data_IF_835314926344
#
_entry.id   IF_835314926344
#
_cell.length_a   1.000
_cell.length_b   1.000
_cell.length_c   1.000
_cell.angle_alpha   90.00
_cell.angle_beta   90.00
_cell.angle_gamma   90.00
#
_symmetry.space_group_name_H-M   'P 1'
#
loop_
_entity.id
_entity.type
_entity.pdbx_description
1 polymer ?
#
# COMPACT_ATOMS: atom_id res chain seq x y z
N UNK A 1 -8.34 -25.61 -13.07
CA UNK A 1 -8.71 -26.49 -12.15
C UNK A 1 -7.78 -26.03 -10.51
N UNK A 2 -8.86 -25.38 -9.60
CA UNK A 2 -8.33 -25.12 -8.28
C UNK A 2 -8.71 -26.36 -7.73
N UNK A 3 -7.72 -27.27 -7.04
CA UNK A 3 -7.87 -28.19 -6.54
C UNK A 3 -7.97 -27.88 -4.83
N UNK A 4 -9.32 -28.12 -4.42
CA UNK A 4 -9.99 -27.83 -3.05
C UNK A 4 -9.31 -28.89 -2.14
N UNK A 5 -8.28 -28.55 -1.36
CA UNK A 5 -7.71 -29.03 -0.41
C UNK A 5 -8.65 -29.84 0.31
N UNK A 6 -8.73 -30.94 0.33
CA UNK A 6 -10.00 -31.65 2.14
C UNK A 6 -9.29 -31.31 2.98
N UNK A 7 -10.16 -31.21 4.11
CA UNK A 7 -9.95 -30.48 5.79
C UNK A 7 -8.96 -31.83 6.01
N UNK A 8 -9.06 -32.79 6.00
CA UNK A 8 -8.22 -33.63 6.18
C UNK A 8 -6.69 -33.70 5.57
N UNK A 9 -6.33 -33.62 4.61
CA UNK A 9 -5.15 -32.76 3.83
C UNK A 9 -5.07 -31.73 4.22
N UNK A 10 -5.20 -30.32 4.82
CA UNK A 10 -5.15 -29.19 5.49
C UNK A 10 -4.30 -30.33 6.94
N UNK A 11 -5.15 -31.06 7.69
CA UNK A 11 -4.66 -31.66 9.24
C UNK A 11 -3.50 -32.12 9.19
N UNK A 12 -3.19 -33.13 8.24
CA UNK A 12 -2.27 -33.37 7.91
C UNK A 12 -0.67 -32.55 7.98
N UNK A 13 -1.09 -31.28 7.64
CA UNK A 13 0.01 -30.51 6.78
C UNK A 13 0.45 -29.82 8.13
N UNK A 14 -0.26 -29.67 8.92
CA UNK A 14 0.06 -29.24 10.51
C UNK A 14 -0.09 -29.74 11.59
N UNK A 15 -0.52 -31.26 11.17
CA UNK A 15 -0.41 -32.25 12.36
C UNK A 15 0.78 -33.50 12.27
N UNK A 16 1.75 -33.34 11.29
CA UNK A 16 2.55 -34.03 11.39
C UNK A 16 3.54 -34.10 12.83
N UNK A 17 3.57 -34.69 14.04
CA UNK A 17 4.34 -34.54 14.92
C UNK A 17 5.57 -35.15 14.18
N UNK A 18 6.74 -34.67 14.48
CA UNK A 18 8.57 -35.35 14.35
C UNK A 18 8.25 -36.35 14.54
N UNK A 19 8.23 -37.57 14.04
CA UNK A 19 8.40 -38.70 14.35
C UNK A 19 9.86 -38.63 15.15
N UNK A 20 9.91 -39.55 16.48
CA UNK A 20 10.58 -39.24 17.52
C UNK A 20 11.80 -39.69 16.87
N UNK A 21 12.87 -38.96 16.89
CA UNK A 21 14.13 -38.50 15.96
C UNK A 21 15.10 -37.94 16.96
N UNK A 22 16.02 -39.40 16.79
CA UNK A 22 17.23 -39.67 18.05
C UNK A 22 17.48 -38.25 17.97
N UNK A 23 17.99 -37.62 19.00
CA UNK A 23 18.77 -36.43 19.47
C UNK A 23 18.96 -35.62 18.99
N UNK A 24 18.37 -34.30 19.14
CA UNK A 24 18.97 -32.66 19.25
C UNK A 24 19.29 -32.03 18.13
N UNK A 25 18.76 -32.65 16.88
CA UNK A 25 18.89 -31.38 15.85
C UNK A 25 17.46 -30.60 15.42
N UNK A 26 17.14 -29.18 16.06
CA UNK A 26 16.33 -28.30 15.68
C UNK A 26 15.76 -27.97 14.74
N UNK A 27 14.44 -27.56 14.07
CA UNK A 27 14.44 -27.09 12.94
C UNK A 27 15.08 -26.25 12.32
N UNK A 28 14.99 -25.91 10.71
CA UNK A 28 16.30 -25.20 10.15
C UNK A 28 15.39 -23.90 10.28
N UNK A 29 15.99 -22.33 10.07
CA UNK A 29 15.24 -21.30 10.36
C UNK A 29 14.92 -21.17 8.26
N UNK A 30 14.87 -22.10 7.70
CA UNK A 30 14.37 -21.97 6.73
C UNK A 30 12.91 -22.71 6.62
N UNK A 31 12.92 -24.12 6.99
CA UNK A 31 11.89 -24.57 7.53
C UNK A 31 10.94 -23.77 8.05
N UNK A 32 11.24 -23.28 9.31
CA UNK A 32 10.42 -22.07 10.39
C UNK A 32 9.95 -21.30 9.76
N UNK A 33 10.99 -20.44 8.66
CA UNK A 33 10.08 -19.24 7.80
C UNK A 33 9.03 -19.51 6.74
N UNK A 34 9.26 -21.37 6.60
CA UNK A 34 7.90 -21.66 5.14
C UNK A 34 6.63 -22.35 5.80
N UNK A 35 7.09 -22.48 7.46
CA UNK A 35 5.46 -22.60 8.12
C UNK A 35 5.08 -21.20 8.89
N UNK A 36 5.85 -20.43 8.86
CA UNK A 36 5.08 -19.24 9.43
C UNK A 36 4.76 -18.62 8.07
N UNK A 37 5.03 -18.76 6.90
CA UNK A 37 4.43 -18.30 5.44
C UNK A 37 3.17 -18.68 5.37
N UNK A 38 3.25 -20.24 5.90
CA UNK A 38 1.32 -21.05 5.49
C UNK A 38 1.00 -20.87 6.63
N UNK A 39 1.60 -20.16 7.80
CA UNK A 39 0.33 -19.58 8.77
C UNK A 39 -0.46 -18.25 8.60
N UNK A 40 0.46 -17.46 8.09
CA UNK A 40 -0.07 -16.33 7.84
C UNK A 40 -1.27 -16.37 6.43
N UNK A 41 -0.86 -17.49 5.17
CA UNK A 41 -1.60 -17.52 4.57
C UNK A 41 -2.76 -18.33 4.52
N UNK A 42 -2.97 -19.14 5.73
CA UNK A 42 -4.01 -19.98 5.50
C UNK A 42 -4.71 -19.76 7.27
N UNK A 43 -4.02 -19.64 8.05
CA UNK A 43 -4.52 -19.51 9.49
C UNK A 43 -5.13 -17.71 9.52
N UNK A 44 -3.86 -16.99 9.69
CA UNK A 44 -4.27 -15.74 9.30
C UNK A 44 -5.23 -14.97 8.23
N UNK A 45 -5.16 -15.48 7.13
CA UNK A 45 -5.87 -15.25 6.26
C UNK A 45 -5.09 -13.87 5.02
N UNK A 46 -3.75 -13.45 5.71
CA UNK A 46 -3.44 -12.71 4.75
C UNK A 46 -2.94 -12.14 3.54
N UNK A 47 -3.32 -11.24 3.00
CA UNK A 47 -3.58 -10.88 1.70
C UNK A 47 -2.43 -11.62 0.54
N UNK A 48 -2.17 -11.88 -0.54
CA UNK A 48 -1.48 -12.30 -1.38
C UNK A 48 -0.38 -11.50 -1.93
N UNK A 49 -0.57 -9.99 -1.38
CA UNK A 49 0.59 -9.06 -1.71
C UNK A 49 1.43 -9.22 -0.19
N UNK A 50 0.33 -9.24 1.24
CA UNK A 50 1.30 -9.01 2.26
C UNK A 50 2.40 -10.32 2.38
N UNK A 51 2.21 -11.66 2.05
CA UNK A 51 2.65 -12.89 1.61
C UNK A 51 4.09 -12.54 0.96
N UNK A 52 3.55 -11.87 -0.31
CA UNK A 52 4.73 -11.71 -0.98
C UNK A 52 6.02 -10.96 -0.42
N UNK A 53 5.47 -9.84 0.36
CA UNK A 53 6.50 -9.13 0.92
C UNK A 53 6.94 -9.45 1.67
N UNK A 54 6.56 -10.58 2.71
CA UNK A 54 6.55 -11.46 3.90
C UNK A 54 7.87 -12.19 3.44
N UNK A 55 7.44 -12.67 2.34
CA UNK A 55 8.32 -14.13 1.51
C UNK A 55 9.78 -13.76 1.19
N UNK A 56 9.47 -12.43 0.28
CA UNK A 56 10.94 -11.46 0.02
C UNK A 56 11.92 -11.30 1.19
N UNK A 57 11.54 -10.58 2.33
CA UNK A 57 12.22 -10.20 3.41
C UNK A 57 13.10 -11.87 4.51
N UNK A 58 12.35 -12.73 4.55
CA UNK A 58 12.35 -14.05 4.83
C UNK A 58 13.83 -14.95 4.25
N UNK A 59 13.56 -14.53 2.99
CA UNK A 59 14.25 -14.88 1.78
C UNK A 59 15.59 -14.18 2.05
N UNK A 60 15.82 -13.25 1.94
CA UNK A 60 16.95 -12.41 2.46
C UNK A 60 17.71 -12.53 3.75
N UNK A 61 16.90 -12.84 4.37
CA UNK A 61 17.16 -13.44 5.84
C UNK A 61 17.58 -14.65 5.79
N UNK A 62 16.86 -15.00 5.73
CA UNK A 62 17.61 -17.05 5.32
C UNK A 62 19.20 -17.09 4.58
N UNK A 63 19.12 -16.22 3.38
CA UNK A 63 20.38 -16.16 2.65
C UNK A 63 21.34 -15.66 3.80
N UNK A 64 21.12 -14.44 4.11
CA UNK A 64 21.99 -14.22 5.23
C UNK A 64 22.75 -14.86 6.15
N UNK A 65 21.81 -15.93 6.35
CA UNK A 65 21.89 -16.84 7.71
C UNK A 65 22.86 -18.16 7.07
N UNK A 66 22.22 -18.37 6.19
CA UNK A 66 23.42 -19.35 5.62
C UNK A 66 24.68 -18.74 5.02
N UNK A 67 24.71 -17.73 4.79
CA UNK A 67 26.27 -17.52 3.83
C UNK A 67 27.08 -16.89 5.45
N UNK A 68 26.49 -17.06 7.00
CA UNK A 68 27.05 -16.80 8.03
C UNK A 68 27.05 -18.35 8.94
N UNK A 69 26.82 -19.40 8.23
CA UNK A 69 26.57 -20.71 8.66
C UNK A 69 25.42 -21.28 10.19
N UNK A 70 24.35 -19.93 10.02
CA UNK A 70 23.13 -19.88 11.20
C UNK A 70 22.33 -20.52 10.20
N UNK A 71 22.23 -21.94 10.79
CA UNK A 71 20.71 -22.41 10.08
C UNK A 71 19.90 -23.13 10.79
N UNK A 72 20.27 -23.12 12.38
CA UNK A 72 19.18 -23.05 13.36
C UNK A 72 18.76 -21.83 14.00
N UNK A 73 17.49 -21.65 14.55
CA UNK A 73 17.03 -20.78 15.24
C UNK A 73 17.45 -20.48 16.06
N UNK A 74 18.41 -21.33 17.27
CA UNK A 74 19.00 -21.24 18.53
C UNK A 74 20.43 -21.03 18.58
N UNK A 75 20.75 -20.90 17.03
CA UNK A 75 22.26 -20.43 17.34
C UNK A 75 22.33 -18.55 16.90
N UNK A 76 20.85 -18.06 17.04
CA UNK A 76 20.78 -16.70 16.76
C UNK A 76 20.44 -16.11 18.24
N UNK A 77 21.54 -15.05 18.12
CA UNK A 77 21.17 -14.04 19.46
C UNK A 77 21.05 -12.39 19.32
N UNK A 78 20.03 -12.01 20.40
CA UNK A 78 20.24 -10.49 19.56
C UNK A 78 21.38 -9.72 18.91
N UNK A 79 22.27 -10.11 19.60
CA UNK A 79 23.54 -9.47 19.25
C UNK A 79 23.73 -9.72 17.37
N UNK A 80 23.23 -10.70 17.00
CA UNK A 80 23.46 -11.21 15.79
C UNK A 80 22.61 -10.95 14.84
N UNK A 81 20.91 -10.41 15.50
CA UNK A 81 20.24 -10.06 14.91
C UNK A 81 20.36 -8.62 14.39
N UNK A 82 21.35 -7.72 15.45
CA UNK A 82 21.53 -6.39 15.51
C UNK A 82 22.76 -6.24 13.93
N UNK A 83 23.73 -7.44 14.03
CA UNK A 83 24.80 -7.58 13.43
C UNK A 83 23.74 -7.77 12.07
N UNK A 84 23.15 -8.53 11.55
CA UNK A 84 22.24 -8.79 10.66
C UNK A 84 21.54 -7.28 9.94
N UNK A 85 20.75 -6.58 10.70
CA UNK A 85 20.27 -5.07 11.04
C UNK A 85 21.19 -4.26 10.63
N UNK A 86 22.66 -4.23 10.46
CA UNK A 86 23.46 -2.94 10.28
C UNK A 86 23.89 -3.40 9.13
N UNK A 87 24.10 -4.83 8.75
CA UNK A 87 24.35 -4.94 7.32
C UNK A 87 23.82 -4.90 6.20
N UNK A 88 22.29 -5.03 6.78
CA UNK A 88 20.96 -4.96 5.79
C UNK A 88 20.71 -3.11 5.59
N UNK A 89 21.29 -2.50 6.59
CA UNK A 89 20.67 -0.92 6.59
C UNK A 89 21.76 -0.03 5.48
N UNK A 90 23.13 -0.81 5.49
CA UNK A 90 24.31 -0.57 4.65
C UNK A 90 23.15 -0.10 2.81
N UNK A 91 22.61 -1.34 2.56
CA UNK A 91 22.22 -1.37 1.55
C UNK A 91 21.07 -1.14 1.03
N UNK A 92 19.98 -0.59 2.14
CA UNK A 92 18.60 -0.60 2.07
C UNK A 92 18.06 0.41 2.55
N UNK A 93 16.86 1.03 2.59
CA UNK A 93 16.71 2.75 2.64
C UNK A 93 15.73 1.94 4.22
N UNK A 94 16.31 3.11 5.64
CA UNK A 94 15.20 3.11 6.37
C UNK A 94 13.77 2.62 6.76
N UNK A 95 13.27 3.08 5.78
CA UNK A 95 11.80 2.40 5.57
C UNK A 95 11.88 1.03 5.28
N UNK A 96 12.92 0.41 4.42
CA UNK A 96 12.71 -1.23 4.17
C UNK A 96 13.59 -1.63 5.32
N UNK A 97 14.16 -1.20 5.80
CA UNK A 97 15.23 -1.89 6.83
C UNK A 97 13.80 -1.71 8.37
N UNK A 98 13.04 -0.62 8.23
CA UNK A 98 11.81 -0.86 9.42
C UNK A 98 10.97 -1.89 9.00
N UNK A 99 10.42 -1.86 7.84
CA UNK A 99 9.79 -3.59 7.41
C UNK A 99 10.58 -4.62 7.98
N UNK A 100 11.26 -4.67 7.51
CA UNK A 100 12.26 -6.19 7.59
C UNK A 100 12.39 -5.99 9.10
N UNK A 101 12.56 -5.33 9.91
CA UNK A 101 12.29 -5.60 11.82
C UNK A 101 10.73 -5.75 11.87
N UNK A 102 9.44 -5.52 11.38
CA UNK A 102 8.70 -5.83 11.36
C UNK A 102 8.19 -7.41 11.35
N UNK A 103 8.42 -7.55 10.10
CA UNK A 103 8.32 -8.87 9.32
C UNK A 103 9.24 -10.03 10.06
N UNK A 104 10.44 -9.64 10.82
CA UNK A 104 11.05 -10.68 11.72
C UNK A 104 11.04 -10.40 12.86
N UNK A 105 10.10 -9.34 13.47
CA UNK A 105 9.48 -9.33 15.10
C UNK A 105 8.18 -10.49 15.00
N UNK A 106 7.35 -10.15 14.28
CA UNK A 106 6.61 -11.08 13.38
C UNK A 106 6.95 -12.46 13.53
N UNK A 107 8.01 -12.40 12.65
CA UNK A 107 8.52 -14.21 12.55
C UNK A 107 8.97 -14.71 13.84
N UNK A 108 9.43 -13.99 14.52
CA UNK A 108 10.51 -14.47 15.81
C UNK A 108 9.17 -14.28 17.15
N UNK A 109 8.20 -13.97 17.07
CA UNK A 109 7.01 -14.39 17.97
C UNK A 109 6.55 -15.52 17.31
N UNK A 110 6.22 -15.69 15.80
CA UNK A 110 5.34 -17.00 15.29
C UNK A 110 6.25 -18.38 15.91
N UNK A 111 7.76 -17.76 16.01
CA UNK A 111 8.41 -19.26 16.49
C UNK A 111 8.55 -19.49 18.14
N UNK A 112 8.26 -18.51 18.71
CA UNK A 112 8.15 -18.58 20.00
C UNK A 112 7.16 -19.14 20.68
N UNK A 113 6.04 -18.76 20.33
CA UNK A 113 4.64 -19.23 20.52
C UNK A 113 4.29 -20.32 20.04
N UNK A 114 5.00 -20.87 19.04
CA UNK A 114 4.42 -22.39 18.46
C UNK A 114 5.41 -23.28 18.10
N UNK A 115 6.73 -22.94 18.38
CA UNK A 115 8.00 -23.95 18.12
C UNK A 115 8.67 -23.93 19.19
N UNK A 116 8.38 -22.93 20.63
CA UNK A 116 8.96 -23.40 21.69
C UNK A 116 10.81 -22.62 21.94
N UNK A 117 10.79 -21.87 20.33
CA UNK A 117 12.57 -21.56 20.39
C UNK A 117 12.21 -19.88 21.01
N UNK A 118 13.27 -19.69 22.26
CA UNK A 118 13.13 -18.63 22.42
C UNK A 118 14.43 -17.88 22.94
N UNK A 119 15.21 -18.38 21.92
CA UNK A 119 16.53 -17.44 21.41
C UNK A 119 17.06 -16.06 21.25
N UNK A 120 16.01 -15.77 20.64
CA UNK A 120 15.30 -14.32 20.75
C UNK A 120 13.87 -13.61 20.99
N UNK A 121 14.24 -12.97 21.55
CA UNK A 121 12.81 -12.02 22.26
C UNK A 121 12.72 -11.19 21.65
N UNK A 122 11.47 -11.53 20.79
CA UNK A 122 11.08 -10.65 19.63
C UNK A 122 10.41 -9.19 19.98
N UNK A 123 10.18 -8.66 21.32
CA UNK A 123 9.89 -7.57 21.57
C UNK A 123 11.31 -6.44 22.06
N UNK A 124 12.38 -7.13 21.95
CA UNK A 124 13.54 -6.18 21.36
C UNK A 124 13.85 -6.02 20.17
N UNK A 125 13.28 -6.22 19.31
CA UNK A 125 13.38 -5.67 17.65
C UNK A 125 12.35 -4.69 17.75
N UNK A 126 13.22 -3.38 18.21
CA UNK A 126 12.59 -2.24 17.60
C UNK A 126 12.47 -1.70 16.24
N UNK A 127 11.18 -0.74 15.93
CA UNK A 127 11.94 -0.43 14.66
C UNK A 127 11.64 0.83 14.64
N UNK A 128 12.75 1.95 14.20
CA UNK A 128 12.68 2.90 14.81
C UNK A 128 11.67 4.27 14.50
N UNK A 129 11.36 4.97 14.67
CA UNK A 129 10.00 6.48 14.98
C UNK A 129 11.04 6.55 13.05
N UNK A 130 10.46 6.40 12.00
CA UNK A 130 10.66 7.28 10.65
C UNK A 130 9.94 8.75 10.88
N UNK A 131 10.50 9.76 10.98
CA UNK A 131 10.18 11.10 10.51
C UNK A 131 9.05 11.09 9.39
N UNK A 132 8.32 10.82 9.63
CA UNK A 132 6.91 10.73 8.81
C UNK A 132 7.73 12.13 7.07
N UNK A 133 7.80 11.36 6.44
CA UNK A 133 8.07 12.51 5.40
C UNK A 133 7.28 13.34 5.00
N UNK A 134 6.96 15.07 5.17
CA UNK A 134 5.80 15.86 4.61
C UNK A 134 5.43 15.03 2.93
N UNK A 135 4.34 14.82 2.76
CA UNK A 135 3.48 14.22 2.06
C UNK A 135 3.70 15.65 0.78
N UNK A 136 4.10 14.91 -0.11
CA UNK A 136 4.26 15.60 -1.49
C UNK A 136 3.46 15.29 -2.41
N UNK A 137 2.37 16.82 -2.79
CA UNK A 137 1.68 16.53 -3.35
C UNK A 137 1.94 17.14 -3.94
N UNK A 138 1.13 17.30 -5.49
CA UNK A 138 1.44 18.00 -6.67
C UNK A 138 0.70 19.11 -7.21
N UNK A 139 0.91 20.14 -7.26
CA UNK A 139 0.12 21.84 -7.68
C UNK A 139 -1.43 21.38 -8.78
N UNK A 140 -2.48 21.52 -8.36
CA UNK A 140 -3.01 21.62 -9.05
C UNK A 140 -2.74 21.72 -11.10
N UNK A 141 -2.61 23.07 -10.83
CA UNK A 141 -1.96 23.51 -12.38
C UNK A 141 -1.00 22.18 -13.33
N UNK A 142 0.24 22.30 -12.36
CA UNK A 142 1.04 21.04 -12.71
C UNK A 142 0.16 19.65 -13.46
N UNK A 143 -0.80 19.34 -12.69
CA UNK A 143 -1.33 18.06 -13.29
C UNK A 143 -2.70 18.30 -14.12
N UNK A 144 -2.66 19.39 -14.42
CA UNK A 144 -3.76 19.86 -15.47
C UNK A 144 -3.17 20.07 -16.55
N UNK A 145 -1.84 20.70 -16.40
CA UNK A 145 -0.98 20.37 -17.63
C UNK A 145 -0.54 19.26 -18.32
N UNK A 146 -0.71 18.24 -17.32
CA UNK A 146 0.07 17.12 -17.63
C UNK A 146 -1.18 16.58 -18.44
N UNK A 147 -2.57 16.81 -18.17
CA UNK A 147 -3.82 16.02 -18.83
C UNK A 147 -3.92 16.57 -20.29
N UNK A 148 -3.78 17.99 -19.85
CA UNK A 148 -4.23 18.69 -21.58
C UNK A 148 -3.12 18.09 -22.37
N UNK A 149 -1.77 17.84 -22.04
CA UNK A 149 -0.25 17.68 -23.10
C UNK A 149 -0.42 16.04 -23.38
N UNK A 150 -1.05 15.06 -22.35
CA UNK A 150 -1.43 13.82 -22.84
C UNK A 150 -2.25 14.15 -23.83
N UNK A 151 -1.45 12.89 -24.56
CA UNK A 151 -2.01 12.57 -26.02
C UNK A 151 -2.27 11.28 -25.86
N UNK A 152 -2.26 9.96 -25.15
CA UNK A 152 -3.06 9.25 -25.07
C UNK A 152 -3.91 9.03 -23.98
N UNK A 153 -4.79 8.85 -24.92
CA UNK A 153 -6.38 8.78 -24.46
C UNK A 153 -7.02 8.06 -23.25
N UNK A 154 -5.91 6.92 -22.69
CA UNK A 154 -6.57 5.69 -21.65
C UNK A 154 -5.61 6.78 -20.49
N UNK A 155 -4.31 6.93 -21.00
CA UNK A 155 -3.25 7.39 -19.81
C UNK A 155 -4.05 8.67 -19.06
N UNK A 156 -4.87 9.67 -20.61
CA UNK A 156 -5.09 11.04 -19.67
C UNK A 156 -6.49 10.71 -19.04
N UNK A 157 -7.26 10.07 -19.47
CA UNK A 157 -9.01 9.75 -18.34
C UNK A 157 -8.06 8.98 -17.38
N UNK A 158 -7.39 8.20 -17.29
CA UNK A 158 -6.58 7.28 -15.63
C UNK A 158 -6.34 8.27 -14.70
N UNK A 159 -5.19 9.11 -15.45
CA UNK A 159 -5.02 10.69 -14.84
C UNK A 159 -5.60 11.26 -14.06
N UNK A 160 -7.08 11.98 -15.02
CA UNK A 160 -7.96 12.54 -14.62
C UNK A 160 -9.03 12.28 -13.58
N UNK A 161 -9.55 11.06 -13.90
CA UNK A 161 -10.16 10.08 -13.36
C UNK A 161 -9.93 9.60 -11.68
N UNK A 162 -8.45 9.47 -11.57
CA UNK A 162 -7.50 9.51 -10.36
C UNK A 162 -7.21 10.50 -9.43
N UNK A 163 -7.03 11.89 -10.54
CA UNK A 163 -7.05 13.25 -9.26
C UNK A 163 -8.63 13.76 -9.04
N UNK A 164 -9.67 13.53 -9.83
CA UNK A 164 -11.23 13.85 -9.46
C UNK A 164 -11.45 12.53 -8.18
N UNK A 165 -11.53 11.56 -8.02
CA UNK A 165 -11.87 10.76 -7.44
C UNK A 165 -10.94 10.40 -6.02
N UNK A 166 -9.70 9.91 -6.08
CA UNK A 166 -8.73 10.20 -5.16
C UNK A 166 -8.52 8.15 -5.45
N UNK A 167 -8.63 7.84 -5.98
CA UNK A 167 -9.05 6.44 -5.75
C UNK A 167 -6.86 5.73 -5.96
N UNK A 168 -6.91 4.48 -4.86
CA UNK A 168 -5.92 3.89 -5.23
C UNK A 168 -5.60 3.26 -6.45
N UNK A 169 -4.74 3.39 -6.84
CA UNK A 169 -4.27 2.71 -8.29
C UNK A 169 -4.92 1.25 -8.74
N UNK A 170 -4.86 0.75 -7.40
CA UNK A 170 -5.44 -0.89 -7.05
C UNK A 170 -7.17 -0.67 -7.88
N UNK A 171 -7.67 0.16 -7.18
CA UNK A 171 -9.10 0.86 -7.21
C UNK A 171 -9.36 0.71 -8.19
N UNK A 172 -8.55 1.89 -8.85
CA UNK A 172 -9.11 2.45 -10.34
C UNK A 172 -9.15 1.36 -11.77
N UNK A 173 -8.14 0.62 -11.64
CA UNK A 173 -7.62 -0.70 -12.36
C UNK A 173 -8.69 -1.58 -12.21
N UNK A 174 -9.44 -1.81 -11.36
CA UNK A 174 -10.99 -2.23 -10.98
C UNK A 174 -12.40 -1.80 -10.86
N UNK A 175 -12.37 -0.35 -11.24
CA UNK A 175 -13.70 -0.08 -12.01
C UNK A 175 -14.05 -0.57 -13.14
N UNK A 176 -15.41 -0.57 -13.21
CA UNK A 176 -16.32 -0.32 -14.28
C UNK A 176 -16.95 0.67 -14.32
N UNK A 177 -17.40 0.70 -15.37
CA UNK A 177 -18.63 1.55 -15.70
C UNK A 177 -19.63 1.49 -15.35
N UNK A 178 -20.56 0.60 -14.44
CA UNK A 178 -21.47 -0.29 -13.91
C UNK A 178 -20.98 0.53 -12.68
N UNK A 179 -20.06 0.26 -11.66
CA UNK A 179 -19.69 1.06 -10.43
C UNK A 179 -20.07 2.35 -10.10
N UNK A 180 -20.69 3.25 -12.00
CA UNK A 180 -20.84 4.78 -11.97
C UNK A 180 -22.08 4.41 -12.35
N UNK A 181 -22.65 5.46 -11.31
CA UNK A 181 -24.14 6.13 -11.40
C UNK A 181 -24.51 7.60 -10.78
N UNK A 182 -24.83 8.34 -12.10
CA UNK A 182 -24.84 9.85 -12.12
C UNK A 182 -23.17 9.99 -11.97
N UNK A 183 -23.00 11.10 -11.15
CA UNK A 183 -21.83 11.51 -10.39
C UNK A 183 -21.01 10.61 -9.16
N UNK A 184 -21.51 9.70 -9.59
CA UNK A 184 -21.39 8.48 -8.36
C UNK A 184 -20.67 7.73 -8.58
N UNK A 185 -19.24 7.50 -7.53
CA UNK A 185 -18.79 6.30 -8.06
C UNK A 185 -17.93 5.00 -6.72
N UNK A 186 -19.07 3.92 -7.01
CA UNK A 186 -19.01 3.25 -5.66
C UNK A 186 -17.99 2.31 -5.74
N UNK A 187 -17.14 2.20 -4.73
CA UNK A 187 -15.83 1.78 -4.66
C UNK A 187 -15.99 0.69 -3.52
N UNK A 188 -15.27 -1.01 -3.98
CA UNK A 188 -15.02 -1.61 -3.00
C UNK A 188 -13.71 -1.56 -2.38
N UNK A 189 -12.93 -1.22 -1.46
CA UNK A 189 -11.79 -0.83 -1.01
C UNK A 189 -11.41 -2.32 -0.19
N UNK A 190 -10.19 -2.25 0.77
CA UNK A 190 -9.61 -3.28 1.01
C UNK A 190 -10.55 -3.95 2.62
N UNK A 191 -10.79 -4.71 2.93
CA UNK A 191 -11.35 -6.10 3.86
C UNK A 191 -12.88 -5.40 3.25
N UNK A 192 -13.00 -4.82 1.91
CA UNK A 192 -14.92 -5.55 1.43
C UNK A 192 -15.90 -4.11 2.13
N UNK A 193 -15.13 -3.28 2.11
CA UNK A 193 -15.93 -1.70 2.79
C UNK A 193 -15.70 -1.25 1.62
N UNK A 194 -17.31 -0.82 1.30
CA UNK A 194 -17.55 0.28 0.16
C UNK A 194 -17.67 1.56 0.85
N UNK A 195 -17.69 2.04 -0.20
CA UNK A 195 -17.46 3.90 0.07
C UNK A 195 -18.00 3.97 -1.78
N UNK A 196 -18.70 6.03 -1.31
CA UNK A 196 -18.44 6.38 -2.56
C UNK A 196 -17.98 7.54 -2.70
N UNK A 197 -17.46 7.88 -3.79
CA UNK A 197 -16.41 8.73 -4.19
C UNK A 197 -17.49 9.83 -5.71
N UNK A 198 -17.02 11.03 -5.58
CA UNK A 198 -17.90 11.58 -6.32
C UNK A 198 -17.21 12.47 -7.43
N UNK A 199 -17.61 12.47 -9.11
CA UNK A 199 -17.08 13.07 -10.41
C UNK A 199 -17.85 14.31 -9.99
N UNK A 200 -17.22 15.17 -10.56
CA UNK A 200 -17.95 16.34 -11.33
C UNK A 200 -18.75 16.29 -12.75
N UNK A 201 -19.28 17.32 -12.62
CA UNK A 201 -20.48 17.17 -14.10
C UNK A 201 -19.20 16.72 -15.30
N UNK A 202 -18.03 17.74 -15.05
CA UNK A 202 -16.88 17.99 -16.54
C UNK A 202 -16.52 16.36 -16.46
N UNK A 203 -16.03 15.90 -15.70
CA UNK A 203 -14.93 14.63 -15.47
C UNK A 203 -16.14 13.47 -15.74
N UNK A 204 -17.48 14.11 -15.13
CA UNK A 204 -18.36 12.81 -15.93
C UNK A 204 -18.72 12.79 -17.66
N UNK A 205 -18.63 13.98 -17.89
CA UNK A 205 -19.11 14.32 -19.54
C UNK A 205 -17.89 13.67 -20.36
N UNK A 206 -16.86 13.68 -20.01
CA UNK A 206 -15.11 13.02 -20.56
C UNK A 206 -15.14 11.82 -20.54
N UNK A 207 -15.39 11.33 -19.31
CA UNK A 207 -15.80 9.71 -18.89
C UNK A 207 -16.68 9.13 -19.95
N UNK A 208 -18.06 9.71 -20.08
CA UNK A 208 -18.71 8.88 -21.09
C UNK A 208 -18.46 8.97 -22.69
N UNK A 209 -17.70 10.30 -22.71
CA UNK A 209 -16.97 10.10 -24.33
C UNK A 209 -16.12 9.08 -24.37
N UNK A 210 -15.36 9.43 -23.23
CA UNK A 210 -14.21 8.20 -23.32
C UNK A 210 -14.75 6.66 -23.05
N UNK A 211 -15.76 6.53 -22.91
CA UNK A 211 -16.63 5.22 -22.34
C UNK A 211 -17.04 4.66 -24.29
N UNK A 212 -17.20 5.82 -24.61
CA UNK A 212 -18.72 5.66 -25.71
C UNK A 212 -17.32 5.44 -26.84
N UNK A 213 -16.23 6.23 -27.20
CA UNK A 213 -15.49 6.12 -28.43
C UNK A 213 -14.51 4.74 -28.17
N UNK A 214 -14.05 4.11 -27.09
CA UNK A 214 -13.61 2.96 -26.49
C UNK A 214 -14.03 1.77 -25.93
N UNK A 215 -15.33 2.06 -26.42
CA UNK A 215 -16.20 0.40 -25.83
C UNK A 215 -15.81 0.13 -24.80
N UNK A 216 -15.81 1.01 -23.62
CA UNK A 216 -15.67 0.42 -22.09
C UNK A 216 -17.09 0.61 -21.57
N UNK A 217 -18.10 0.04 -21.79
CA UNK A 217 -19.20 0.12 -21.26
C UNK A 217 -19.41 -1.53 -20.22
N UNK A 218 -18.60 -2.73 -21.10
CA UNK A 218 -18.40 -4.01 -20.38
C UNK A 218 -16.67 -3.91 -19.86
N UNK A 219 -16.27 -5.09 -18.85
CA UNK A 219 -15.13 -4.94 -17.80
C UNK A 219 -14.92 -3.64 -17.60
N UNK A 220 -13.10 -3.77 -16.95
CA UNK A 220 -12.72 -2.49 -16.42
C UNK A 220 -12.57 -1.21 -17.11
N UNK A 221 -12.59 -0.13 -16.95
CA UNK A 221 -12.38 0.89 -17.47
C UNK A 221 -11.20 1.24 -18.38
N UNK A 222 -10.23 0.68 -17.66
CA UNK A 222 -8.75 1.47 -18.29
C UNK A 222 -7.93 -0.04 -19.16
N UNK A 223 -8.34 -1.21 -18.43
CA UNK A 223 -7.82 -2.54 -19.42
C UNK A 223 -6.70 -2.48 -18.72
N UNK A 224 -6.55 -2.05 -17.76
CA UNK A 224 -5.05 -2.32 -17.58
C UNK A 224 -4.54 -2.53 -16.08
N UNK A 225 -3.72 -3.64 -15.79
CA UNK A 225 -3.49 -3.73 -14.81
C UNK A 225 -2.46 -2.85 -14.15
N UNK A 226 -2.46 -2.92 -12.17
CA UNK A 226 -1.91 -1.76 -11.67
C UNK A 226 -0.33 -1.57 -11.82
N UNK A 227 0.60 -2.37 -12.56
CA UNK A 227 1.99 -2.25 -12.98
C UNK A 227 2.24 -1.21 -14.48
N UNK A 228 0.99 -1.41 -15.29
CA UNK A 228 0.90 -0.68 -16.51
C UNK A 228 0.34 0.65 -16.04
N UNK A 229 -0.63 0.72 -15.50
CA UNK A 229 -1.58 2.05 -14.98
C UNK A 229 -0.27 2.75 -14.72
N UNK A 230 0.49 2.14 -13.67
CA UNK A 230 1.51 3.12 -12.89
C UNK A 230 2.84 3.52 -13.67
N UNK A 231 3.28 3.01 -14.69
CA UNK A 231 4.19 3.44 -15.52
C UNK A 231 3.68 4.56 -16.79
N UNK A 232 1.94 4.48 -17.10
CA UNK A 232 1.63 5.30 -17.64
C UNK A 232 1.72 6.22 -17.33
N UNK A 233 1.09 6.45 -15.78
CA UNK A 233 1.14 7.82 -15.08
C UNK A 233 2.38 8.55 -14.95
N UNK A 234 3.56 7.67 -14.82
CA UNK A 234 4.73 7.89 -14.32
C UNK A 234 5.58 8.63 -16.02
N UNK A 235 5.71 7.88 -16.88
CA UNK A 235 5.74 8.20 -17.91
C UNK A 235 4.86 10.00 -18.44
N UNK A 236 3.77 10.00 -18.46
CA UNK A 236 3.17 10.80 -18.47
C UNK A 236 3.73 12.27 -17.98
N UNK A 237 3.71 11.88 -16.66
CA UNK A 237 4.39 13.45 -15.70
C UNK A 237 5.73 13.56 -15.96
N UNK A 238 6.36 12.13 -15.98
CA UNK A 238 8.24 12.77 -16.66
C UNK A 238 8.13 13.37 -18.24
N UNK A 239 7.39 13.17 -18.80
CA UNK A 239 7.26 13.51 -20.14
C UNK A 239 6.53 14.75 -20.27
N UNK A 240 5.74 15.58 -19.89
CA UNK A 240 5.21 16.82 -19.61
C UNK A 240 5.52 17.60 -18.35
N UNK A 241 5.55 16.52 -17.54
CA UNK A 241 5.29 17.83 -16.36
C UNK A 241 7.20 17.59 -16.01
N UNK A 242 7.61 17.09 -15.96
CA UNK A 242 9.46 16.71 -15.63
C UNK A 242 9.76 16.48 -14.16
N UNK A 243 8.77 15.68 -14.17
CA UNK A 243 8.60 15.28 -12.58
C UNK A 243 8.25 13.73 -12.21
N UNK A 244 9.49 13.24 -11.59
CA UNK A 244 8.85 11.67 -10.79
C UNK A 244 7.84 11.89 -10.10
N UNK A 245 6.58 10.87 -10.11
CA UNK A 245 5.76 11.08 -9.45
C UNK A 245 5.36 9.25 -9.15
N UNK A 246 4.58 8.82 -7.93
CA UNK A 246 3.66 8.06 -7.80
C UNK A 246 2.34 7.82 -7.85
N UNK A 247 1.36 7.02 -8.34
CA UNK A 247 0.34 7.06 -7.63
C UNK A 247 -0.55 7.41 -6.71
N UNK A 248 0.10 7.35 -5.69
CA UNK A 248 0.29 8.03 -3.92
C UNK A 248 -0.04 9.38 -4.43
N UNK A 249 0.88 9.72 -5.15
CA UNK A 249 1.38 11.59 -4.89
C UNK A 249 -0.56 12.59 -5.69
N UNK A 250 -0.95 11.69 -6.97
CA UNK A 250 -1.88 12.04 -7.04
C UNK A 250 -3.44 12.07 -6.11
N UNK A 251 -3.25 10.89 -5.58
CA UNK A 251 -4.45 10.67 -4.35
C UNK A 251 -3.78 12.10 -3.20
N UNK A 252 -2.72 11.66 -2.97
CA UNK A 252 -2.13 12.87 -2.17
C UNK A 252 -2.63 14.24 -2.18
N UNK A 253 -2.84 14.82 -3.78
CA UNK A 253 -3.23 15.96 -4.50
C UNK A 253 -4.58 16.11 -4.09
N UNK A 254 -5.44 15.41 -4.21
CA UNK A 254 -6.90 14.98 -4.93
C UNK A 254 -7.14 15.44 -2.81
N UNK A 255 -7.07 15.38 -1.99
CA UNK A 255 -6.63 15.48 -0.66
C UNK A 255 -6.24 16.60 -0.30
N UNK A 256 -5.09 17.01 -0.60
CA UNK A 256 -4.90 18.59 -0.79
C UNK A 256 -5.63 19.58 -0.85
N UNK A 257 -6.14 18.86 -2.64
CA UNK A 257 -6.94 19.92 -3.07
C UNK A 257 -8.18 20.21 -1.99
N UNK A 258 -8.76 19.27 -2.04
CA UNK A 258 -10.18 19.23 -0.70
C UNK A 258 -9.94 20.19 0.42
N UNK A 259 -9.01 19.86 0.62
CA UNK A 259 -8.38 20.40 2.21
C UNK A 259 -9.00 22.10 2.26
N UNK A 260 -7.76 22.54 0.95
CA UNK A 260 -7.56 23.67 1.31
C UNK A 260 -8.53 24.46 -0.07
N UNK A 261 -9.75 23.93 -0.65
CA UNK A 261 -11.32 24.29 -0.75
C UNK A 261 -12.13 24.09 0.08
N UNK A 262 -11.70 23.85 2.02
CA UNK A 262 -12.33 24.04 2.97
C UNK A 262 -12.94 22.55 3.52
N UNK A 263 -12.90 21.44 2.41
CA UNK A 263 -13.56 20.48 3.35
C UNK A 263 -12.67 19.71 4.33
N UNK A 264 -13.45 18.90 5.25
CA UNK A 264 -13.26 19.22 6.26
C UNK A 264 -12.26 17.53 6.34
N UNK A 265 -11.77 17.30 7.59
CA UNK A 265 -10.47 16.24 7.36
C UNK A 265 -11.41 15.08 7.56
N UNK A 266 -12.74 14.89 8.35
CA UNK A 266 -13.38 13.50 8.59
C UNK A 266 -13.87 13.38 7.24
N UNK A 267 -14.47 13.99 6.41
CA UNK A 267 -14.86 13.72 4.89
C UNK A 267 -13.85 13.36 4.14
N UNK A 268 -13.08 13.95 4.08
CA UNK A 268 -11.93 13.58 3.28
C UNK A 268 -11.31 12.13 3.59
N UNK A 269 -11.33 11.37 5.09
CA UNK A 269 -10.67 10.18 5.44
C UNK A 269 -12.17 9.64 4.88
N UNK A 270 -13.29 9.52 4.89
CA UNK A 270 -14.51 8.81 4.52
C UNK A 270 -14.36 9.02 2.95
N UNK A 271 -14.25 9.51 1.97
CA UNK A 271 -13.76 9.05 0.58
C UNK A 271 -12.88 8.53 0.44
N UNK A 272 -11.56 8.99 0.81
CA UNK A 272 -10.31 8.25 0.97
C UNK A 272 -10.59 7.21 1.33
N UNK A 273 -11.29 6.27 2.33
CA UNK A 273 -11.70 5.20 2.83
C UNK A 273 -10.19 4.91 3.78
N UNK A 274 -9.65 5.47 4.54
CA UNK A 274 -8.71 6.01 5.33
C UNK A 274 -9.02 4.45 6.45
N UNK A 275 -9.02 3.25 6.99
CA UNK A 275 -8.93 2.99 8.26
C UNK A 275 -8.47 3.69 9.66
N UNK A 276 -7.20 4.24 8.94
CA UNK A 276 -6.21 4.79 10.57
C UNK A 276 -6.26 6.66 9.91
N UNK A 277 -7.09 7.18 11.19
CA UNK A 277 -6.80 8.74 11.11
C UNK A 277 -5.09 9.40 10.88
N UNK A 278 -4.39 8.68 11.01
CA UNK A 278 -3.14 8.54 11.18
C UNK A 278 -2.34 9.34 9.60
N UNK A 279 -3.28 8.49 8.50
CA UNK A 279 -2.62 8.66 7.09
C UNK A 279 -3.80 9.83 7.34
N UNK A 280 -4.26 10.62 7.36
CA UNK A 280 -5.32 11.77 7.10
C UNK A 280 -4.50 12.97 7.95
N UNK A 281 -3.83 12.29 8.91
CA UNK A 281 -3.19 13.67 10.24
C UNK A 281 -1.98 14.35 9.45
N UNK A 282 -1.31 13.75 8.20
CA UNK A 282 -0.24 14.10 7.34
C UNK A 282 -0.87 15.23 6.93
N UNK A 283 -2.12 15.93 6.54
CA UNK A 283 -2.39 16.44 6.05
C UNK A 283 -2.73 18.17 6.93
N UNK A 284 -2.59 17.51 7.91
CA UNK A 284 -2.54 18.86 8.91
C UNK A 284 -1.99 19.98 8.88
N UNK A 285 -0.51 19.56 8.70
CA UNK A 285 0.31 20.64 8.12
C UNK A 285 0.30 21.68 7.15
N UNK A 286 -1.18 21.29 6.33
CA UNK A 286 -1.73 22.18 5.16
C UNK A 286 -2.59 22.70 6.00
N UNK A 287 -3.65 22.44 6.88
CA UNK A 287 -4.40 22.83 7.24
C UNK A 287 -3.63 24.60 7.98
N UNK A 288 -2.95 25.09 7.99
CA UNK A 288 -1.96 25.97 8.95
C UNK A 288 -2.35 27.20 7.43
N UNK A 289 -1.99 26.26 5.91
CA UNK A 289 -1.87 26.90 5.14
C UNK A 289 -3.48 27.47 4.57
N UNK A 290 -4.03 26.23 4.96
CA UNK A 290 -5.67 26.54 4.69
C UNK A 290 -6.42 27.41 5.47
N UNK A 291 -6.29 27.81 6.49
CA UNK A 291 -6.84 28.46 7.58
C UNK A 291 -6.36 29.97 7.17
N UNK A 292 -4.79 30.27 7.00
CA UNK A 292 -4.49 31.51 6.40
C UNK A 292 -4.85 32.02 5.32
N UNK A 293 -5.63 30.83 4.45
CA UNK A 293 -5.71 31.43 3.16
C UNK A 293 -7.00 31.37 2.89
N UNK A 294 -8.13 30.77 4.03
CA UNK A 294 -9.66 31.52 4.90
C UNK A 294 -9.63 32.91 5.58
N UNK A 295 -8.42 32.92 6.10
CA UNK A 295 -8.81 34.23 6.94
C UNK A 295 -8.44 35.31 5.96
N UNK A 296 -7.47 35.36 5.16
CA UNK A 296 -7.36 36.04 4.25
C UNK A 296 -8.66 36.11 3.22
N UNK A 297 -9.53 35.49 2.46
CA UNK A 297 -10.25 35.49 1.98
C UNK A 297 -11.69 35.88 2.56
N UNK A 298 -11.45 35.57 4.11
CA UNK A 298 -12.84 36.22 5.14
C UNK A 298 -12.47 38.26 5.09
N UNK A 299 -11.06 38.23 5.41
CA UNK A 299 -10.67 39.57 5.71
C UNK A 299 -10.55 40.59 4.49
N UNK A 300 -10.86 40.23 3.05
CA UNK A 300 -10.96 41.12 1.74
C UNK A 300 -12.31 41.02 1.50
N UNK A 301 -13.19 39.77 1.94
CA UNK A 301 -14.79 39.39 1.40
C UNK A 301 -15.25 41.12 2.57
N UNK A 302 -14.90 41.33 3.88
CA UNK A 302 -15.03 42.15 4.52
C UNK A 302 -14.96 43.51 4.01
N UNK A 303 -14.11 43.63 3.30
CA UNK A 303 -13.43 45.08 2.43
C UNK A 303 -14.01 45.75 1.07
N UNK A 304 -15.28 44.96 1.27
CA UNK A 304 -16.24 44.90 0.04
C UNK A 304 -17.89 45.79 0.15
N UNK A 305 -17.38 46.16 1.24
CA UNK A 305 -18.75 47.56 1.97
C UNK A 305 -18.11 49.10 1.40
#
# INVERSE_FOLDING_TARGET
MNATMTATQAAALFFTKPKTIDSARSITIARLADNYIRHCTYVDTMSPTTISTRRTHLKQFIEFCRSNNKLYAEDLTINWLDFYFYEFAKTHAPSTTNTTKRILKSFFRYITDRAEITSVNPDIIKSHKNMKPRPRYINHDTIDYVIQRTTDPHTKMLIDFMYETGLRITEACQITYQDIDDLRVYVLGKGNKERTVYLTPEVRQRLDAYVDEWGRQSGTLFRANTKTARLWIQRAFKKYGGIHITPHQLRHSYAARLLLNGCDIASIQKLLGHSDISTTMIYLQLKDEAVENQYYKARNNAQGY
#
